data_IF_259195289177
#
_entry.id   IF_259195289177
#
_cell.length_a   1.000
_cell.length_b   1.000
_cell.length_c   1.000
_cell.angle_alpha   90.00
_cell.angle_beta   90.00
_cell.angle_gamma   90.00
#
_symmetry.space_group_name_H-M   'P 1'
#
loop_
_entity.id
_entity.type
_entity.pdbx_description
1 polymer ?
#
# COMPACT_ATOMS: atom_id res chain seq x y z
N UNK A 1 13.95 -9.66 -36.07
CA UNK A 1 13.28 -10.80 -36.02
C UNK A 1 11.98 -10.28 -35.53
N UNK A 2 10.70 -10.16 -36.33
CA UNK A 2 9.44 -9.58 -35.82
C UNK A 2 8.67 -9.34 -34.77
N UNK A 3 8.47 -8.37 -34.01
CA UNK A 3 7.43 -7.84 -32.60
C UNK A 3 6.63 -8.85 -33.00
N UNK A 4 6.37 -10.06 -32.37
CA UNK A 4 5.30 -10.88 -32.17
C UNK A 4 4.12 -10.53 -31.78
N UNK A 5 3.57 -9.59 -32.29
CA UNK A 5 2.28 -9.19 -31.91
C UNK A 5 1.21 -10.55 -30.95
N UNK A 6 1.31 -11.60 -31.71
CA UNK A 6 1.02 -13.09 -31.43
C UNK A 6 1.14 -12.79 -29.88
N UNK A 7 2.45 -12.53 -29.59
CA UNK A 7 2.82 -12.68 -27.99
C UNK A 7 1.79 -11.79 -26.84
N UNK A 8 2.00 -10.55 -27.42
CA UNK A 8 0.93 -9.50 -26.90
C UNK A 8 -0.47 -9.20 -26.71
N UNK A 9 -1.09 -10.25 -27.71
CA UNK A 9 -2.41 -10.81 -27.65
C UNK A 9 -2.43 -11.79 -26.68
N UNK A 10 -1.48 -12.66 -26.36
CA UNK A 10 -1.48 -14.11 -25.47
C UNK A 10 -1.29 -12.70 -24.01
N UNK A 11 -0.45 -12.00 -23.50
CA UNK A 11 -0.61 -11.42 -22.66
C UNK A 11 -1.38 -10.68 -22.12
N UNK A 12 -2.24 -9.99 -23.57
CA UNK A 12 -3.66 -9.72 -22.49
C UNK A 12 -4.69 -10.38 -22.39
N UNK A 13 -5.08 -11.58 -22.93
CA UNK A 13 -5.61 -12.51 -22.18
C UNK A 13 -5.61 -12.88 -21.19
N UNK A 14 -4.21 -12.81 -20.37
CA UNK A 14 -3.84 -12.95 -18.64
C UNK A 14 -4.34 -11.04 -17.96
N UNK A 15 -4.23 -10.38 -18.75
CA UNK A 15 -4.56 -9.21 -18.19
C UNK A 15 -5.87 -8.68 -17.97
N UNK A 16 -7.05 -9.06 -18.92
CA UNK A 16 -8.70 -8.91 -18.47
C UNK A 16 -8.77 -7.50 -18.17
N UNK A 17 -8.18 -6.64 -18.19
CA UNK A 17 -8.08 -5.43 -17.41
C UNK A 17 -8.66 -4.35 -18.77
N UNK A 18 -9.82 -4.05 -18.48
CA UNK A 18 -10.36 -2.61 -19.39
C UNK A 18 -9.74 -0.95 -19.70
N UNK A 19 -8.82 -1.05 -18.58
CA UNK A 19 -8.01 -0.04 -18.39
C UNK A 19 -6.52 -0.08 -18.72
N UNK A 20 -6.04 -1.08 -19.26
CA UNK A 20 -4.80 -1.63 -19.76
C UNK A 20 -4.66 -0.62 -20.99
N UNK A 21 -3.11 -0.06 -21.27
CA UNK A 21 -3.01 0.63 -22.10
C UNK A 21 -2.18 0.12 -22.69
N UNK A 22 -1.45 0.10 -24.18
CA UNK A 22 -0.31 -0.48 -24.72
C UNK A 22 0.48 0.77 -25.38
N UNK A 23 2.03 0.66 -25.25
CA UNK A 23 2.39 1.62 -26.03
C UNK A 23 3.58 0.99 -26.41
N UNK A 24 3.82 0.73 -28.20
CA UNK A 24 4.79 0.16 -28.48
C UNK A 24 6.21 0.53 -28.23
N UNK A 25 7.49 0.43 -28.08
CA UNK A 25 8.92 1.35 -27.65
C UNK A 25 9.80 0.18 -28.50
N UNK A 26 10.46 0.89 -29.46
CA UNK A 26 11.29 0.24 -30.01
C UNK A 26 12.37 -0.46 -29.80
N UNK A 27 12.30 -1.77 -30.06
CA UNK A 27 14.03 -2.75 -29.44
C UNK A 27 15.04 -1.52 -29.12
N UNK A 28 16.13 -2.14 -27.87
CA UNK A 28 16.44 -1.30 -27.22
C UNK A 28 16.30 0.35 -26.73
N UNK A 29 15.51 0.66 -27.04
CA UNK A 29 15.09 2.34 -26.47
C UNK A 29 15.03 1.99 -24.93
N UNK A 30 14.79 2.74 -24.34
CA UNK A 30 14.69 3.16 -22.93
C UNK A 30 12.74 3.58 -23.12
N UNK A 31 11.89 2.97 -22.24
CA UNK A 31 10.61 3.51 -22.12
C UNK A 31 10.50 4.86 -21.69
N UNK A 32 9.48 5.75 -22.60
CA UNK A 32 9.13 6.37 -22.22
C UNK A 32 8.05 7.13 -21.70
N UNK A 33 8.67 7.55 -20.19
CA UNK A 33 7.25 7.69 -19.58
C UNK A 33 6.25 8.76 -19.74
N UNK A 34 6.83 9.63 -21.10
CA UNK A 34 6.01 10.73 -21.34
C UNK A 34 4.80 10.42 -21.97
N UNK A 35 4.61 9.43 -22.46
CA UNK A 35 3.85 8.58 -23.28
C UNK A 35 2.66 7.78 -22.56
N UNK A 36 2.94 7.61 -21.51
CA UNK A 36 2.16 7.13 -20.12
C UNK A 36 0.74 7.79 -19.61
N UNK A 37 -0.26 7.53 -20.34
CA UNK A 37 -0.95 8.07 -19.04
C UNK A 37 -0.65 8.52 -17.77
N UNK A 38 -1.03 9.64 -16.69
CA UNK A 38 -0.32 9.97 -15.85
C UNK A 38 -1.28 9.19 -14.41
N UNK A 39 -2.28 8.59 -14.44
CA UNK A 39 -2.88 7.72 -14.01
C UNK A 39 -2.62 6.32 -13.91
N UNK A 40 -1.57 5.95 -14.71
CA UNK A 40 -1.36 4.50 -14.54
C UNK A 40 -0.02 4.03 -13.60
N UNK A 41 -0.33 3.51 -12.57
CA UNK A 41 0.97 2.74 -11.77
C UNK A 41 1.85 1.85 -11.75
N UNK A 42 1.47 1.00 -13.00
CA UNK A 42 2.35 0.32 -13.16
C UNK A 42 2.61 -0.11 -14.95
N UNK A 43 3.63 -0.29 -15.14
CA UNK A 43 4.17 -0.58 -16.85
C UNK A 43 5.09 -2.03 -16.62
N UNK A 44 4.38 -2.82 -17.64
CA UNK A 44 4.41 -4.09 -18.18
C UNK A 44 5.44 -3.65 -19.45
N UNK A 45 6.58 -4.02 -19.66
CA UNK A 45 7.89 -4.20 -20.79
C UNK A 45 7.93 -5.60 -21.30
N UNK A 46 7.76 -5.84 -22.59
CA UNK A 46 8.09 -7.11 -23.07
C UNK A 46 9.07 -6.88 -23.46
N UNK A 47 10.06 -8.06 -23.62
CA UNK A 47 11.58 -8.02 -24.28
C UNK A 47 12.73 -7.40 -23.27
N UNK A 48 14.01 -6.83 -23.96
CA UNK A 48 15.01 -6.46 -22.95
C UNK A 48 15.14 -4.85 -23.41
N UNK A 49 14.48 -4.61 -22.53
CA UNK A 49 14.33 -2.83 -22.24
C UNK A 49 15.23 -2.31 -20.93
N UNK A 50 16.08 -1.17 -20.89
CA UNK A 50 15.96 -0.40 -20.01
C UNK A 50 14.98 -0.33 -18.89
N UNK A 51 15.72 -0.47 -17.17
CA UNK A 51 14.33 0.17 -16.65
C UNK A 51 14.03 1.68 -17.26
N UNK A 52 12.66 1.44 -17.03
CA UNK A 52 12.35 3.25 -17.12
C UNK A 52 13.13 4.24 -15.82
N UNK A 53 13.51 5.49 -15.84
CA UNK A 53 14.29 6.20 -14.51
C UNK A 53 12.49 6.30 -13.88
N UNK A 54 13.32 6.53 -12.87
CA UNK A 54 12.15 6.95 -11.47
C UNK A 54 11.34 5.44 -11.65
N UNK A 55 11.63 4.41 -11.96
CA UNK A 55 11.04 3.14 -11.38
C UNK A 55 11.42 2.71 -9.59
N UNK A 56 10.21 2.49 -9.03
CA UNK A 56 10.66 2.39 -7.66
C UNK A 56 10.37 0.46 -7.14
N UNK A 57 10.28 -0.20 -8.27
CA UNK A 57 10.37 -1.48 -7.82
C UNK A 57 10.17 -2.38 -9.86
N UNK A 58 10.79 -3.49 -9.39
CA UNK A 58 10.96 -4.28 -10.89
C UNK A 58 10.98 -5.81 -10.12
N UNK A 59 10.23 -6.29 -10.98
CA UNK A 59 10.03 -7.83 -11.22
C UNK A 59 9.66 -8.37 -12.13
N UNK A 60 11.28 -9.05 -12.38
CA UNK A 60 11.33 -9.92 -13.80
C UNK A 60 10.65 -11.41 -13.56
N UNK A 61 10.01 -11.32 -15.00
CA UNK A 61 9.17 -12.75 -15.21
C UNK A 61 9.40 -13.21 -16.57
N UNK A 62 10.60 -13.98 -16.80
CA UNK A 62 10.86 -14.55 -18.24
C UNK A 62 11.02 -13.43 -19.26
N UNK A 63 10.17 -13.07 -20.23
CA UNK A 63 10.30 -12.15 -21.24
C UNK A 63 9.30 -10.94 -20.96
N UNK A 64 9.60 -10.82 -19.84
CA UNK A 64 8.74 -9.83 -19.04
C UNK A 64 9.35 -9.41 -17.65
N UNK A 65 9.23 -7.74 -17.56
CA UNK A 65 9.63 -6.79 -16.68
C UNK A 65 8.48 -6.11 -16.26
N UNK A 66 7.83 -6.22 -15.28
CA UNK A 66 6.82 -5.37 -14.16
C UNK A 66 7.35 -4.30 -13.51
N UNK A 67 7.41 -3.01 -13.83
CA UNK A 67 7.77 -1.80 -13.10
C UNK A 67 6.33 -0.97 -12.52
N UNK A 68 6.68 -0.72 -11.17
CA UNK A 68 5.76 0.59 -10.58
C UNK A 68 6.19 1.79 -10.78
N UNK A 69 5.61 2.65 -11.70
CA UNK A 69 6.01 4.03 -12.06
C UNK A 69 5.20 4.96 -11.55
N UNK A 70 4.01 4.30 -10.63
CA UNK A 70 2.94 5.38 -10.04
C UNK A 70 3.88 5.95 -8.55
N UNK A 71 3.36 7.08 -8.25
CA UNK A 71 4.29 7.42 -6.90
C UNK A 71 2.89 7.48 -5.93
N UNK A 72 1.76 7.00 -5.91
CA UNK A 72 0.57 6.60 -5.15
C UNK A 72 1.16 5.55 -4.17
N UNK A 73 1.20 6.32 -2.88
CA UNK A 73 1.15 5.42 -1.48
C UNK A 73 -0.12 4.69 -0.80
N UNK A 74 -0.74 4.01 -2.24
CA UNK A 74 -2.17 4.27 -1.24
C UNK A 74 -2.56 2.49 -1.33
N UNK A 75 -2.77 2.23 -0.02
CA UNK A 75 -2.74 0.73 0.60
C UNK A 75 -4.57 0.47 0.76
N UNK A 76 -4.88 -0.33 0.22
CA UNK A 76 -5.95 -0.89 0.30
C UNK A 76 -6.01 -1.93 1.13
N UNK A 77 -6.81 -1.80 2.29
CA UNK A 77 -6.63 -3.11 3.36
C UNK A 77 -7.20 -4.23 2.84
N UNK A 78 -8.17 -4.16 1.68
CA UNK A 78 -9.09 -5.46 1.39
C UNK A 78 -8.19 -6.44 0.24
N UNK A 79 -6.78 -5.77 0.31
CA UNK A 79 -5.88 -7.05 -0.51
C UNK A 79 -4.56 -7.30 0.40
N UNK A 80 -4.11 -8.60 0.18
CA UNK A 80 -3.42 -9.49 1.24
C UNK A 80 -1.52 -8.63 1.01
N UNK A 81 -1.74 -8.21 -0.44
CA UNK A 81 0.06 -7.55 -0.49
C UNK A 81 -0.09 -6.26 -0.89
N UNK A 82 1.14 -5.48 -0.80
CA UNK A 82 0.86 -4.10 -1.89
C UNK A 82 2.24 -4.20 -2.13
N UNK A 83 2.68 -5.00 -3.08
CA UNK A 83 3.54 -5.10 -4.37
C UNK A 83 4.09 -3.62 -4.86
N UNK A 84 5.49 -3.25 -4.70
CA UNK A 84 6.10 -2.09 -4.74
C UNK A 84 5.64 -0.69 -3.95
N UNK A 85 5.14 -1.45 -2.79
CA UNK A 85 4.30 0.14 -1.76
C UNK A 85 5.25 -0.46 -0.47
N UNK A 86 4.88 -1.44 0.45
CA UNK A 86 4.88 -1.76 1.35
C UNK A 86 6.12 -3.27 0.98
N UNK A 87 7.47 -3.25 1.92
CA UNK A 87 8.28 -3.97 2.15
C UNK A 87 8.20 -5.39 2.97
N UNK A 88 7.42 -4.50 3.63
CA UNK A 88 6.71 -5.63 5.13
C UNK A 88 5.88 -5.17 5.61
N UNK A 89 4.43 -6.20 6.31
CA UNK A 89 3.78 -5.54 7.06
C UNK A 89 3.69 -6.22 8.77
N UNK A 90 3.54 -6.38 9.45
CA UNK A 90 3.40 -6.59 10.55
C UNK A 90 2.25 -6.36 11.65
N UNK A 91 1.46 -7.14 12.61
CA UNK A 91 0.72 -7.03 13.37
C UNK A 91 -1.03 -6.68 13.11
N UNK A 92 -0.79 -7.47 11.15
CA UNK A 92 -2.03 -7.32 10.85
C UNK A 92 -2.74 -8.87 10.93
N UNK A 93 -4.28 -9.17 11.08
CA UNK A 93 -5.06 -10.32 10.76
C UNK A 93 -5.01 -10.89 8.99
N UNK A 94 -5.61 -11.34 8.63
CA UNK A 94 -5.93 -12.11 7.15
C UNK A 94 -6.91 -10.79 6.91
N UNK A 95 -7.30 -10.22 5.74
CA UNK A 95 -7.41 -9.41 4.89
C UNK A 95 -8.99 -9.71 4.80
N UNK A 96 -10.08 -9.32 4.88
CA UNK A 96 -11.87 -9.16 4.55
C UNK A 96 -12.33 -8.67 3.27
N UNK A 97 -13.58 -8.51 3.21
CA UNK A 97 -13.87 -8.17 1.83
C UNK A 97 -14.12 -6.48 2.24
N UNK A 98 -13.54 -5.79 3.62
CA UNK A 98 -13.95 -4.41 4.12
C UNK A 98 -13.08 -3.72 4.28
N UNK A 99 -11.94 -4.53 4.73
CA UNK A 99 -10.62 -4.33 5.31
C UNK A 99 -9.57 -5.46 6.12
N UNK A 100 -9.13 -5.03 6.84
CA UNK A 100 -7.95 -5.35 7.62
C UNK A 100 -7.90 -5.13 8.99
N UNK A 101 -8.47 -6.44 9.99
CA UNK A 101 -7.75 -5.65 11.82
C UNK A 101 -6.38 -6.05 11.84
N UNK A 102 -6.44 -4.89 12.69
CA UNK A 102 -4.95 -5.25 13.55
C UNK A 102 -5.37 -6.74 14.40
N UNK A 103 -4.07 -7.01 14.80
CA UNK A 103 -3.75 -8.20 15.50
C UNK A 103 -2.66 -8.41 16.90
N UNK A 104 -2.96 -7.59 17.66
CA UNK A 104 -2.15 -7.31 18.85
C UNK A 104 -1.83 -6.25 18.92
N UNK A 105 -0.92 -5.62 19.83
CA UNK A 105 -0.46 -4.03 20.03
C UNK A 105 0.00 -2.87 19.66
N UNK A 106 0.76 -3.69 17.82
CA UNK A 106 1.34 -2.78 17.19
C UNK A 106 1.24 -3.62 15.67
N UNK A 107 0.84 -2.46 14.98
CA UNK A 107 0.44 -2.78 13.50
C UNK A 107 2.15 -1.74 12.99
N UNK A 108 2.57 -2.32 11.96
CA UNK A 108 3.92 -2.17 11.59
C UNK A 108 4.11 -2.14 10.21
N UNK A 109 4.21 -1.04 9.12
CA UNK A 109 4.18 -1.33 7.95
C UNK A 109 5.65 -0.64 7.18
N UNK A 110 6.23 -1.30 6.99
CA UNK A 110 7.34 -0.86 6.02
C UNK A 110 7.01 -0.79 4.28
N UNK A 111 7.53 0.04 4.36
CA UNK A 111 7.82 0.91 2.94
C UNK A 111 8.75 0.50 2.19
N UNK A 112 8.84 0.44 1.03
CA UNK A 112 9.66 -0.08 -0.42
C UNK A 112 10.76 1.29 -0.44
N UNK A 113 10.11 2.32 -0.13
CA UNK A 113 11.06 3.87 -0.46
C UNK A 113 11.02 4.42 0.90
N UNK A 114 11.75 5.11 1.17
CA UNK A 114 11.86 6.12 2.52
C UNK A 114 10.36 7.39 2.79
N UNK A 115 9.95 7.50 3.79
CA UNK A 115 8.91 8.63 3.85
C UNK A 115 9.12 9.76 3.57
N UNK A 116 8.40 10.75 2.78
CA UNK A 116 8.61 12.07 2.44
C UNK A 116 8.81 12.54 3.63
N UNK A 117 9.70 13.91 3.63
CA UNK A 117 10.49 14.70 4.69
C UNK A 117 8.65 15.53 5.33
N UNK A 118 7.79 15.42 4.82
CA UNK A 118 6.47 16.42 4.98
C UNK A 118 5.67 15.73 4.54
N UNK A 119 4.34 15.41 5.05
CA UNK A 119 3.04 14.57 4.35
C UNK A 119 2.21 14.30 5.45
N UNK A 120 1.12 14.02 5.24
CA UNK A 120 -0.10 13.64 5.73
C UNK A 120 -0.26 12.32 5.58
N UNK A 121 -0.52 12.11 6.41
CA UNK A 121 -0.95 10.27 6.65
C UNK A 121 -2.34 10.69 6.42
N UNK A 122 -3.31 9.69 5.43
CA UNK A 122 -4.90 9.73 5.40
C UNK A 122 -5.16 8.48 5.98
N UNK A 123 -6.14 8.23 6.77
CA UNK A 123 -5.68 6.74 7.50
C UNK A 123 -7.44 6.62 7.97
N UNK A 124 -7.99 5.69 6.70
CA UNK A 124 -9.68 5.44 6.66
C UNK A 124 -9.69 4.06 8.15
N UNK A 125 -10.14 4.53 9.34
CA UNK A 125 -10.21 2.86 10.29
C UNK A 125 -10.91 3.27 11.43
N UNK A 126 -11.45 2.23 11.78
CA UNK A 126 -12.30 2.45 13.01
C UNK A 126 -11.98 1.60 14.32
N UNK A 127 -11.90 1.77 15.60
CA UNK A 127 -11.67 0.79 16.82
C UNK A 127 -12.80 0.03 16.87
N UNK A 128 -12.17 -0.83 17.76
CA UNK A 128 -12.90 -2.07 18.13
C UNK A 128 -12.78 -1.93 19.94
N UNK A 129 -14.16 -2.00 20.40
CA UNK A 129 -14.28 -2.53 21.69
C UNK A 129 -13.83 -1.46 22.74
N UNK A 130 -12.70 -1.86 23.80
CA UNK A 130 -11.97 -0.71 24.43
C UNK A 130 -11.45 0.05 24.18
N UNK A 131 -10.90 0.60 22.78
CA UNK A 131 -10.26 1.11 21.94
C UNK A 131 -10.61 2.03 21.44
N UNK A 132 -12.33 2.28 21.11
CA UNK A 132 -13.13 3.36 20.91
C UNK A 132 -12.90 4.24 22.12
N UNK A 133 -12.98 5.71 21.06
CA UNK A 133 -12.23 6.72 21.76
C UNK A 133 -11.05 6.75 22.85
N UNK A 134 -10.36 6.30 22.58
CA UNK A 134 -8.94 5.74 22.87
C UNK A 134 -7.81 6.57 22.53
N UNK A 135 -6.62 7.37 22.64
CA UNK A 135 -5.88 7.53 22.07
C UNK A 135 -4.99 6.38 21.19
N UNK A 136 -4.76 6.24 20.29
CA UNK A 136 -4.25 5.37 19.19
C UNK A 136 -2.62 6.44 19.00
N UNK A 137 -1.43 5.66 19.01
CA UNK A 137 -0.31 6.34 18.76
C UNK A 137 0.51 5.75 17.35
N UNK A 138 0.48 6.83 16.75
CA UNK A 138 0.66 6.33 14.71
C UNK A 138 2.07 7.52 15.19
N UNK A 139 2.73 6.46 14.63
CA UNK A 139 4.45 7.00 14.94
C UNK A 139 5.34 6.97 13.15
N UNK A 140 5.76 8.06 13.17
CA UNK A 140 6.91 7.39 11.37
C UNK A 140 8.22 8.15 11.54
N UNK A 141 8.76 7.34 12.01
CA UNK A 141 10.56 7.77 12.32
C UNK A 141 10.34 7.88 13.69
N UNK A 142 11.45 9.21 14.26
CA UNK A 142 11.09 9.38 16.16
C UNK A 142 9.69 10.94 15.99
N UNK A 143 9.11 10.74 14.94
CA UNK A 143 8.12 11.44 15.14
C UNK A 143 6.31 10.73 15.94
N UNK A 144 6.02 11.38 16.64
CA UNK A 144 4.29 10.27 16.57
C UNK A 144 3.27 11.67 17.06
N UNK A 145 2.47 10.86 16.54
CA UNK A 145 0.90 11.43 16.65
C UNK A 145 0.29 10.93 17.55
N UNK A 146 -1.06 11.38 18.20
CA UNK A 146 -2.25 10.61 18.59
C UNK A 146 -3.49 10.77 17.78
N UNK A 147 -4.16 9.89 17.32
CA UNK A 147 -5.68 9.79 17.16
C UNK A 147 -6.17 9.19 17.82
N UNK A 148 -7.75 9.35 17.83
CA UNK A 148 -8.82 8.86 18.72
C UNK A 148 -9.81 8.63 17.31
N UNK A 149 -10.24 7.06 17.21
CA UNK A 149 -10.95 6.28 16.44
C UNK A 149 -12.43 6.14 16.92
N UNK A 150 -13.38 6.17 16.12
CA UNK A 150 -14.54 5.64 16.32
C UNK A 150 -14.73 4.13 16.42
N UNK A 151 -15.95 3.64 16.85
CA UNK A 151 -16.12 2.45 16.08
C UNK A 151 -16.88 2.46 14.84
N UNK A 152 -17.62 3.22 14.05
CA UNK A 152 -17.31 3.63 12.92
C UNK A 152 -16.42 4.36 11.77
N UNK A 153 -16.33 3.30 11.11
CA UNK A 153 -15.08 3.75 9.79
C UNK A 153 -15.16 5.54 9.53
N UNK A 154 -14.16 6.39 9.76
CA UNK A 154 -13.47 7.55 9.77
C UNK A 154 -12.13 7.67 8.89
N UNK A 155 -12.47 8.59 7.87
CA UNK A 155 -10.97 9.07 7.96
C UNK A 155 -10.54 10.23 8.11
N UNK A 156 -9.04 10.01 8.77
CA UNK A 156 -8.21 11.15 9.29
C UNK A 156 -6.95 11.86 8.58
N UNK A 157 -7.03 12.84 8.93
CA UNK A 157 -5.64 13.07 8.37
C UNK A 157 -4.88 14.00 9.26
N UNK A 158 -3.55 12.91 9.00
CA UNK A 158 -2.64 13.26 10.26
C UNK A 158 -1.00 13.82 9.69
N UNK A 159 -0.98 14.90 10.06
CA UNK A 159 0.51 15.86 9.34
C UNK A 159 1.72 15.36 10.62
N UNK A 160 2.90 15.06 9.23
CA UNK A 160 3.99 14.72 9.90
C UNK A 160 4.78 15.92 9.32
N UNK A 161 5.89 15.76 10.25
CA UNK A 161 7.47 16.59 9.58
C UNK A 161 8.24 16.13 10.46
N UNK A 162 8.77 14.91 9.23
CA UNK A 162 9.80 13.89 10.03
C UNK A 162 11.74 14.70 9.85
N UNK A 163 12.38 14.07 10.44
CA UNK A 163 13.86 13.64 10.56
C UNK A 163 13.89 12.80 9.53
N UNK A 164 15.58 12.82 9.01
CA UNK A 164 15.91 11.58 8.28
C UNK A 164 15.11 10.79 6.73
N UNK A 165 15.38 9.40 7.02
CA UNK A 165 14.27 9.19 5.43
C UNK A 165 13.86 7.72 6.09
N UNK A 166 12.95 7.87 7.07
CA UNK A 166 12.21 6.30 7.84
C UNK A 166 11.51 5.68 6.69
N UNK A 167 11.71 4.41 6.61
CA UNK A 167 10.86 3.60 5.88
C UNK A 167 9.58 3.24 6.34
N UNK A 168 9.82 3.60 7.87
CA UNK A 168 8.01 2.35 8.51
C UNK A 168 7.15 3.50 9.05
N UNK A 169 5.75 3.33 9.29
CA UNK A 169 4.91 3.91 9.82
C UNK A 169 4.68 2.71 11.32
N UNK A 170 4.17 2.99 12.04
CA UNK A 170 3.76 1.80 13.34
C UNK A 170 2.51 2.57 13.86
N UNK A 171 1.77 1.64 14.49
CA UNK A 171 0.46 2.03 15.19
C UNK A 171 0.29 1.49 16.45
N UNK A 172 0.30 2.17 17.37
CA UNK A 172 -0.18 1.17 18.91
C UNK A 172 -1.07 1.45 18.93
N UNK A 173 -1.32 0.25 18.99
CA UNK A 173 -3.19 -0.81 19.86
C UNK A 173 -3.38 -0.29 21.57
N UNK A 174 -4.10 0.68 22.28
CA UNK A 174 -3.67 0.58 23.31
C UNK A 174 -4.05 -0.48 24.12
N UNK A 175 -5.23 -1.04 23.74
CA UNK A 175 -5.99 -2.46 24.45
C UNK A 175 -6.60 -2.93 23.40
N UNK A 176 -5.66 -3.83 22.70
CA UNK A 176 -6.11 -5.17 21.68
C UNK A 176 -6.83 -6.37 22.35
N UNK A 177 -8.10 -6.87 22.50
CA UNK A 177 -9.18 -7.79 22.49
C UNK A 177 -9.61 -8.37 21.92
N UNK A 178 -9.84 -9.75 22.38
CA UNK A 178 -10.75 -10.53 21.33
C UNK A 178 -12.13 -10.40 21.57
N UNK A 179 -13.17 -10.45 20.41
CA UNK A 179 -14.67 -11.02 20.40
C UNK A 179 -15.03 -12.10 21.52
N UNK A 180 -14.31 -12.81 21.79
CA UNK A 180 -14.29 -14.21 22.48
C UNK A 180 -14.02 -13.56 24.25
N UNK A 181 -13.20 -13.13 24.60
CA UNK A 181 -12.53 -12.32 25.28
C UNK A 181 -14.29 -11.23 26.15
N UNK A 182 -14.71 -10.79 25.22
CA UNK A 182 -15.94 -9.52 25.15
C UNK A 182 -17.11 -10.66 25.39
N UNK A 183 -17.16 -12.13 24.91
CA UNK A 183 -18.69 -13.17 25.01
C UNK A 183 -19.14 -12.82 23.71
N UNK A 184 -18.56 -11.99 22.40
CA UNK A 184 -19.37 -11.85 21.40
C UNK A 184 -19.16 -12.91 20.69
N UNK A 185 -18.23 -13.44 20.39
CA UNK A 185 -17.85 -14.77 19.54
C UNK A 185 -17.16 -15.71 19.47
N UNK A 186 -16.66 -16.82 19.03
CA UNK A 186 -15.51 -17.46 19.38
C UNK A 186 -14.35 -17.38 18.76
N UNK A 187 -14.13 -15.82 18.30
CA UNK A 187 -12.87 -15.84 17.39
C UNK A 187 -12.24 -14.52 18.47
N UNK A 188 -11.41 -15.35 18.19
CA UNK A 188 -9.60 -15.36 20.00
C UNK A 188 -8.74 -13.91 18.81
N UNK A 189 -8.95 -13.96 17.82
CA UNK A 189 -7.76 -12.89 17.71
C UNK A 189 -8.11 -11.40 18.81
N UNK A 190 -6.91 -10.58 18.52
CA UNK A 190 -6.59 -9.55 19.68
C UNK A 190 -7.08 -8.30 18.51
N UNK A 191 -8.14 -8.35 17.97
CA UNK A 191 -8.69 -6.81 17.17
C UNK A 191 -8.62 -5.86 18.36
N UNK A 192 -8.23 -5.00 17.19
CA UNK A 192 -7.87 -3.35 18.65
C UNK A 192 -8.68 -2.38 17.11
N UNK A 193 -7.72 -2.22 15.87
CA UNK A 193 -8.49 -1.53 14.75
C UNK A 193 -8.55 -1.88 13.51
N UNK A 194 -9.69 -1.77 13.00
CA UNK A 194 -10.09 -2.22 11.27
C UNK A 194 -9.44 -1.05 10.82
N UNK A 195 -8.55 -1.67 10.02
CA UNK A 195 -7.97 -0.50 8.67
C UNK A 195 -8.80 -0.76 7.67
N UNK A 196 -9.00 0.16 6.77
CA UNK A 196 -9.66 0.06 5.39
C UNK A 196 -8.75 0.40 4.59
N UNK A 197 -8.18 1.69 4.32
CA UNK A 197 -7.28 2.37 3.57
C UNK A 197 -6.13 3.65 4.45
N UNK A 198 -5.17 3.28 3.77
CA UNK A 198 -4.38 4.29 4.49
C UNK A 198 -3.41 5.16 2.72
N UNK A 199 -3.30 6.28 3.10
CA UNK A 199 -2.58 6.55 1.81
C UNK A 199 -1.43 7.75 2.26
N UNK A 200 -0.43 7.85 1.96
CA UNK A 200 0.54 9.27 2.42
C UNK A 200 0.66 10.05 1.25
N UNK A 201 0.58 11.27 1.15
CA UNK A 201 0.54 12.93 0.62
C UNK A 201 1.77 13.24 0.93
N UNK A 202 2.65 13.47 -0.17
CA UNK A 202 3.61 14.18 0.43
C UNK A 202 3.07 15.90 -0.02
N UNK A 203 3.71 16.46 0.96
CA UNK A 203 3.53 18.22 0.53
C UNK A 203 4.39 19.04 0.85
N UNK A 204 3.96 19.66 -0.25
CA UNK A 204 5.69 21.14 -1.08
C UNK A 204 5.56 21.87 0.31
#
# INVERSE_FOLDING_TARGET
MGSNLAGLFRSLFYVDNPQASIVEIPAGSPADLSKIPGDKEWLLLIGDHAPPPDSHFKLVLNDFSLFRIGNSRKIDFTKKSWPGILAGVQGLSSAEAWGTWSDGPTVTLEFVTPLPKKFVLHLTARAFGPNVGRNVAVQAGTESAEIVLSDSPREIAIPFRISGAPTSISISVPSPISPKELGLSEDSRKLGIAFHQLSVEEIR
#
